data_IF_106510270014
#
_entry.id   IF_106510270014
#
_cell.length_a   1.000
_cell.length_b   1.000
_cell.length_c   1.000
_cell.angle_alpha   90.00
_cell.angle_beta   90.00
_cell.angle_gamma   90.00
#
_symmetry.space_group_name_H-M   'P 1'
#
loop_
_entity.id
_entity.type
_entity.pdbx_description
1 polymer ?
#
# COMPACT_ATOMS: atom_id res chain seq x y z
N UNK A 1 -7.28 8.52 -9.15
CA UNK A 1 -6.31 8.14 -8.11
C UNK A 1 -5.42 7.45 -8.41
N UNK A 2 -3.99 7.15 -8.44
CA UNK A 2 -2.98 6.48 -8.78
C UNK A 2 -2.59 5.67 -8.27
N UNK A 3 -2.01 5.00 -9.22
CA UNK A 3 -1.54 3.37 -8.81
C UNK A 3 0.07 3.23 -9.75
N UNK A 4 0.73 2.37 -8.91
CA UNK A 4 1.88 1.73 -9.96
C UNK A 4 1.60 0.31 -9.68
N UNK A 5 1.53 -0.52 -10.84
CA UNK A 5 2.04 -1.73 -11.44
C UNK A 5 2.66 -1.74 -11.60
N UNK A 6 2.93 -3.55 -11.51
CA UNK A 6 4.09 -4.34 -12.18
C UNK A 6 3.65 -4.90 -13.48
N UNK A 7 4.20 -4.10 -14.87
CA UNK A 7 3.90 -4.25 -15.72
C UNK A 7 4.77 -5.68 -16.71
N UNK A 8 5.87 -5.97 -16.07
CA UNK A 8 7.01 -6.76 -16.83
C UNK A 8 7.78 -7.36 -15.74
N UNK A 9 8.36 -8.14 -15.86
CA UNK A 9 8.95 -8.64 -14.69
C UNK A 9 10.58 -8.73 -15.13
N UNK A 10 11.31 -7.60 -14.22
CA UNK A 10 12.65 -7.34 -14.17
C UNK A 10 13.42 -8.44 -14.88
N UNK A 11 14.46 -8.18 -15.47
CA UNK A 11 15.64 -8.97 -15.45
C UNK A 11 16.90 -8.56 -14.93
N UNK A 12 17.61 -8.59 -14.03
CA UNK A 12 18.11 -8.07 -13.22
C UNK A 12 17.40 -6.56 -12.21
N UNK A 13 18.10 -5.71 -12.62
CA UNK A 13 18.07 -4.15 -12.14
C UNK A 13 15.92 -3.46 -12.74
N UNK A 14 15.32 -3.44 -11.72
CA UNK A 14 13.92 -2.98 -12.30
C UNK A 14 14.45 -1.45 -13.11
N UNK A 15 13.49 -1.20 -14.21
CA UNK A 15 13.79 0.01 -14.38
C UNK A 15 12.71 0.57 -14.88
N UNK A 16 12.14 1.81 -15.58
CA UNK A 16 10.72 2.50 -15.86
C UNK A 16 9.61 1.65 -16.83
N UNK A 17 10.21 0.40 -17.43
CA UNK A 17 9.51 -0.53 -18.16
C UNK A 17 8.89 -1.22 -17.73
N UNK A 18 9.29 -1.62 -16.10
CA UNK A 18 8.62 -2.64 -15.56
C UNK A 18 7.70 -2.46 -14.42
N UNK A 19 7.26 -1.33 -14.57
CA UNK A 19 6.14 -0.39 -13.89
C UNK A 19 5.33 0.58 -14.35
N UNK A 20 3.91 0.53 -14.65
CA UNK A 20 3.26 1.30 -15.65
C UNK A 20 2.19 2.29 -13.78
N UNK A 21 2.09 3.32 -14.29
CA UNK A 21 1.25 4.47 -13.30
C UNK A 21 -0.11 4.19 -14.28
N UNK A 22 -1.23 4.46 -13.47
CA UNK A 22 -2.49 4.55 -13.78
C UNK A 22 -3.49 4.74 -12.85
N UNK A 23 -4.35 5.31 -13.73
CA UNK A 23 -5.26 6.01 -13.17
C UNK A 23 -6.20 4.95 -12.68
N UNK A 24 -7.26 4.60 -11.26
CA UNK A 24 -8.27 4.58 -10.75
C UNK A 24 -9.45 4.91 -9.94
N UNK A 25 -9.99 4.21 -10.45
CA UNK A 25 -11.53 4.74 -9.36
C UNK A 25 -12.02 3.92 -8.00
N UNK A 26 -12.06 4.70 -7.01
CA UNK A 26 -12.49 3.93 -5.83
C UNK A 26 -14.25 3.40 -5.74
N UNK A 27 -14.50 2.06 -6.20
CA UNK A 27 -15.52 1.48 -5.92
C UNK A 27 -16.33 2.21 -4.64
N UNK A 28 -17.26 1.89 -4.52
CA UNK A 28 -18.74 2.18 -3.53
C UNK A 28 -17.74 0.91 -2.24
N UNK A 29 -17.47 1.40 -0.59
CA UNK A 29 -16.79 0.70 0.17
C UNK A 29 -18.17 -0.40 0.73
N UNK A 30 -17.42 -1.02 1.10
CA UNK A 30 -18.52 -2.40 1.77
C UNK A 30 -17.78 -1.89 3.43
N UNK A 31 -19.11 -3.24 3.75
CA UNK A 31 -18.90 -3.13 5.10
C UNK A 31 -17.66 -3.27 6.00
N UNK A 32 -16.58 -3.04 6.59
CA UNK A 32 -15.98 -2.85 7.36
C UNK A 32 -14.20 -2.08 6.45
N UNK A 33 -14.62 -1.39 5.04
CA UNK A 33 -13.75 -1.23 4.41
C UNK A 33 -13.52 0.69 5.12
N UNK A 34 -12.21 0.67 4.51
CA UNK A 34 -11.94 2.43 4.87
C UNK A 34 -11.33 2.60 3.58
N UNK A 35 -11.16 3.66 3.16
CA UNK A 35 -10.59 4.52 1.77
C UNK A 35 -9.50 5.44 2.60
N UNK A 36 -7.85 5.06 2.32
CA UNK A 36 -6.72 5.56 2.71
C UNK A 36 -6.49 6.93 1.61
N UNK A 37 -6.09 7.62 2.01
CA UNK A 37 -5.25 8.64 1.13
C UNK A 37 -3.75 8.62 1.75
N UNK A 38 -2.70 7.98 1.42
CA UNK A 38 -1.68 7.02 1.30
C UNK A 38 -0.74 8.35 1.29
N UNK A 39 0.05 8.75 2.82
CA UNK A 39 1.27 9.81 2.99
C UNK A 39 2.71 9.45 2.76
N UNK A 40 2.73 8.14 3.18
CA UNK A 40 4.14 8.03 2.79
C UNK A 40 3.61 6.17 2.63
N UNK A 41 5.23 5.53 1.67
CA UNK A 41 4.87 4.06 1.99
C UNK A 41 6.61 3.50 1.71
N UNK A 42 6.71 2.45 1.74
CA UNK A 42 8.06 1.62 2.38
C UNK A 42 8.33 1.07 1.04
N UNK A 43 10.29 1.14 0.34
CA UNK A 43 10.67 0.60 -0.38
C UNK A 43 11.44 -0.74 0.09
N UNK A 44 11.17 -1.56 0.03
CA UNK A 44 12.32 -2.74 0.65
C UNK A 44 13.11 -3.98 -0.09
N UNK A 45 13.90 -3.98 0.06
CA UNK A 45 14.40 -5.24 -0.88
C UNK A 45 13.74 -6.16 -1.11
N UNK A 46 12.92 -6.93 -0.39
CA UNK A 46 12.02 -8.12 -0.76
C UNK A 46 11.42 -7.56 -1.75
N UNK A 47 11.11 -6.69 -1.94
CA UNK A 47 10.04 -6.48 -3.16
C UNK A 47 10.64 -6.92 -4.20
N UNK A 48 12.11 -6.80 -4.70
CA UNK A 48 12.33 -7.11 -5.63
C UNK A 48 12.28 -8.61 -6.35
N UNK A 49 12.26 -9.64 -4.89
CA UNK A 49 12.21 -10.69 -5.34
C UNK A 49 10.81 -10.95 -5.58
N UNK A 50 9.66 -10.21 -4.93
CA UNK A 50 8.54 -10.76 -5.59
C UNK A 50 8.19 -10.35 -7.19
N UNK A 51 9.02 -9.38 -7.59
CA UNK A 51 8.80 -9.51 -8.76
C UNK A 51 9.22 -10.20 -10.02
N UNK A 52 10.08 -11.43 -9.56
CA UNK A 52 9.84 -12.21 -10.16
C UNK A 52 9.19 -13.59 -9.95
N UNK A 53 8.48 -14.51 -11.08
CA UNK A 53 7.57 -15.54 -11.04
C UNK A 53 9.26 -16.70 -10.63
N UNK A 54 9.61 -16.63 -9.73
CA UNK A 54 10.05 -18.11 -8.61
C UNK A 54 9.68 -17.76 -7.54
N UNK A 55 9.55 -19.14 -7.04
CA UNK A 55 10.12 -19.65 -5.59
C UNK A 55 10.33 -19.35 -4.33
N UNK A 56 9.70 -18.72 -3.37
CA UNK A 56 9.95 -18.45 -2.78
C UNK A 56 8.51 -18.18 -1.68
N UNK A 57 8.86 -18.07 -0.13
CA UNK A 57 8.03 -18.50 0.65
C UNK A 57 6.58 -17.34 0.66
N UNK A 58 7.04 -16.33 -0.33
CA UNK A 58 5.55 -15.00 -0.84
C UNK A 58 5.62 -15.81 -1.76
N UNK A 59 4.14 -15.30 -2.61
CA UNK A 59 3.69 -15.19 -3.61
C UNK A 59 4.14 -14.13 -4.86
N UNK A 60 4.55 -14.32 -5.40
CA UNK A 60 5.13 -13.18 -6.50
C UNK A 60 4.17 -12.24 -6.81
N UNK A 61 4.52 -11.10 -7.35
CA UNK A 61 3.23 -9.90 -7.05
C UNK A 61 2.69 -10.35 -8.48
N UNK A 62 1.87 -10.31 -9.75
CA UNK A 62 1.00 -10.92 -10.67
C UNK A 62 1.23 -10.01 -11.52
N UNK A 63 1.38 -10.19 -12.83
CA UNK A 63 1.39 -8.62 -13.72
C UNK A 63 0.35 -8.07 -14.06
N UNK A 64 0.21 -6.68 -14.01
CA UNK A 64 -1.00 -6.28 -13.72
C UNK A 64 -1.03 -5.72 -12.78
N UNK A 65 -0.94 -6.43 -11.45
CA UNK A 65 -1.10 -6.27 -10.20
C UNK A 65 -0.87 -4.85 -9.74
N UNK A 66 -1.17 -4.13 -8.39
CA UNK A 66 -0.19 -3.21 -7.78
C UNK A 66 0.71 -4.06 -7.12
N UNK A 67 1.71 -2.97 -7.24
CA UNK A 67 2.84 -3.33 -6.43
C UNK A 67 2.64 -3.27 -4.88
N UNK A 68 2.99 -3.78 -4.23
CA UNK A 68 2.42 -4.36 -2.68
C UNK A 68 3.22 -3.60 -1.77
N UNK A 69 3.23 -2.48 -0.96
CA UNK A 69 3.93 -2.15 0.03
C UNK A 69 3.67 -1.66 1.21
N UNK A 70 3.63 -1.62 2.43
CA UNK A 70 3.55 -1.46 3.83
C UNK A 70 3.25 0.17 3.61
N UNK A 71 1.88 1.47 4.47
CA UNK A 71 2.27 2.18 4.07
C UNK A 71 1.53 3.09 5.50
N UNK A 72 1.45 4.28 5.42
CA UNK A 72 1.05 4.92 6.31
C UNK A 72 -0.25 6.17 5.70
N UNK A 73 -1.25 6.50 6.44
CA UNK A 73 -1.65 7.25 5.31
C UNK A 73 -3.46 7.80 6.15
N UNK A 74 -4.08 8.58 5.98
CA UNK A 74 -5.27 9.33 6.99
C UNK A 74 -6.46 8.37 5.91
N UNK A 75 -7.37 8.47 6.99
CA UNK A 75 -9.14 7.88 6.63
C UNK A 75 -9.45 9.08 5.81
N UNK A 76 -9.99 9.02 4.80
CA UNK A 76 -11.02 10.03 3.81
C UNK A 76 -12.14 9.87 3.61
N UNK A 77 -12.44 8.35 4.16
CA UNK A 77 -14.02 8.07 3.55
C UNK A 77 -14.04 6.20 4.91
N UNK A 78 -15.06 6.27 5.57
CA UNK A 78 -15.03 5.00 6.34
C UNK A 78 -16.32 4.43 5.93
N UNK A 79 -16.53 2.89 5.73
CA UNK A 79 -17.88 2.41 6.07
C UNK A 79 -17.36 0.78 6.95
N UNK A 80 -16.79 1.66 8.09
CA UNK A 80 -16.24 0.35 9.96
C UNK A 80 -16.59 1.68 10.82
N UNK A 81 -17.44 1.01 11.82
CA UNK A 81 -17.39 1.28 13.04
C UNK A 81 -16.28 1.70 13.72
N UNK A 82 -15.01 0.93 13.39
CA UNK A 82 -14.03 1.20 14.52
C UNK A 82 -12.63 2.21 14.26
N UNK A 83 -13.45 2.78 13.22
CA UNK A 83 -12.28 3.77 12.36
C UNK A 83 -13.31 4.89 11.57
N UNK A 84 -13.02 6.08 12.15
CA UNK A 84 -13.81 7.14 11.53
C UNK A 84 -12.40 8.08 10.36
N UNK A 85 -13.37 9.17 9.49
CA UNK A 85 -12.62 9.79 8.24
C UNK A 85 -11.33 10.72 9.55
N UNK A 86 -9.95 11.10 9.07
CA UNK A 86 -9.49 11.71 9.83
C UNK A 86 -8.10 11.14 10.65
N UNK A 87 -8.67 9.94 10.85
CA UNK A 87 -7.81 8.47 11.49
C UNK A 87 -6.48 8.59 10.82
N UNK A 88 -5.34 8.43 11.28
CA UNK A 88 -4.15 7.65 10.74
C UNK A 88 -4.43 6.28 10.86
N UNK A 89 -3.19 5.56 9.95
CA UNK A 89 -3.22 4.66 9.93
C UNK A 89 -2.27 3.91 9.27
N UNK A 90 -1.95 2.46 9.45
CA UNK A 90 -0.56 1.46 8.89
C UNK A 90 -1.65 0.62 8.34
N UNK A 91 -0.90 0.20 6.84
CA UNK A 91 -1.92 -0.81 6.13
C UNK A 91 -0.56 -1.12 5.28
N UNK A 92 -1.32 -2.42 4.56
CA UNK A 92 -0.81 -2.71 2.96
C UNK A 92 -1.11 -1.86 1.90
N UNK A 93 -1.02 -0.52 1.96
CA UNK A 93 -1.24 0.49 0.84
C UNK A 93 -1.36 -0.17 -1.06
N UNK A 94 0.23 -0.33 -0.75
CA UNK A 94 1.04 -0.72 -1.99
C UNK A 94 1.04 0.30 -2.70
N UNK A 95 2.02 0.49 -3.71
CA UNK A 95 2.23 1.86 -4.38
C UNK A 95 1.49 2.67 -5.18
N UNK A 96 0.66 3.22 -4.02
CA UNK A 96 -0.50 4.02 -5.23
C UNK A 96 -0.64 5.67 -3.98
N UNK A 97 -1.26 6.20 -3.96
CA UNK A 97 -2.27 7.61 -3.99
C UNK A 97 -2.83 7.25 -2.51
N UNK A 98 -4.15 6.20 -3.22
CA UNK A 98 -4.82 5.90 -2.32
C UNK A 98 -5.08 4.67 -2.45
N UNK A 99 -5.41 3.64 -1.22
CA UNK A 99 -6.03 2.43 -1.32
C UNK A 99 -7.22 1.78 -0.75
N UNK A 100 -8.23 1.08 -0.80
CA UNK A 100 -9.43 0.44 0.21
C UNK A 100 -9.13 -0.28 0.36
N UNK A 101 -8.85 -0.57 2.18
CA UNK A 101 -8.20 -1.98 3.37
C UNK A 101 -9.42 -2.02 3.97
N UNK A 102 -9.08 -3.12 4.39
CA UNK A 102 -10.39 -3.61 5.49
C UNK A 102 -9.86 -3.69 6.85
N UNK A 103 -11.27 -2.88 7.44
CA UNK A 103 -10.57 -3.04 8.86
C UNK A 103 -9.47 -3.39 10.28
N UNK A 104 -9.53 -5.18 9.21
CA UNK A 104 -8.75 -5.89 10.41
C UNK A 104 -7.50 -5.63 9.60
N UNK A 105 -7.46 -5.01 8.32
CA UNK A 105 -5.65 -5.38 7.92
C UNK A 105 -4.76 -3.97 8.05
N UNK A 106 -5.69 -3.30 9.20
CA UNK A 106 -4.95 -1.88 8.93
C UNK A 106 -4.85 -1.68 10.56
N UNK A 107 -4.20 -0.61 10.83
CA UNK A 107 -3.27 -0.74 12.47
C UNK A 107 -3.71 0.74 12.72
N UNK A 108 -4.57 1.00 13.63
CA UNK A 108 -4.50 2.73 14.02
C UNK A 108 -3.26 3.14 14.72
N UNK A 109 -2.82 4.70 14.14
CA UNK A 109 -1.69 5.46 14.83
C UNK A 109 -2.54 6.51 15.80
N UNK A 110 -1.59 6.81 16.86
CA UNK A 110 -1.88 7.99 17.83
C UNK A 110 -0.80 8.53 17.02
N UNK A 111 -0.64 9.19 15.99
CA UNK A 111 0.62 10.14 15.85
C UNK A 111 -0.38 11.18 14.87
N UNK A 112 0.72 12.44 14.90
CA UNK A 112 0.41 13.60 14.28
C UNK A 112 1.19 12.88 12.94
N UNK A 113 0.25 13.87 12.16
CA UNK A 113 0.94 13.66 10.63
C UNK A 113 2.29 14.17 9.85
N UNK A 114 2.99 14.61 11.18
CA UNK A 114 4.72 15.59 10.79
C UNK A 114 5.63 13.68 11.28
N UNK A 115 4.43 13.00 11.93
CA UNK A 115 5.23 11.72 12.20
C UNK A 115 5.36 10.10 11.82
N UNK A 116 4.64 10.48 10.59
CA UNK A 116 3.88 9.44 9.90
C UNK A 116 5.10 8.70 9.30
N UNK A 117 5.99 9.72 8.60
CA UNK A 117 7.49 8.59 7.97
C UNK A 117 8.17 8.27 9.47
N UNK A 118 8.11 8.39 10.69
CA UNK A 118 9.11 7.67 11.45
C UNK A 118 7.87 6.42 12.06
N UNK A 119 6.93 6.35 12.10
CA UNK A 119 6.23 5.28 12.33
C UNK A 119 6.33 4.38 11.31
N UNK A 120 6.71 4.54 9.83
CA UNK A 120 6.49 3.57 8.97
C UNK A 120 7.94 3.22 8.87
N UNK A 121 8.92 3.91 9.10
CA UNK A 121 10.27 3.01 9.27
C UNK A 121 10.36 2.19 10.80
N UNK A 122 10.04 2.22 11.39
CA UNK A 122 9.96 1.90 13.41
C UNK A 122 9.00 0.35 13.05
N UNK A 123 8.05 0.60 12.31
CA UNK A 123 6.65 -0.44 11.57
C UNK A 123 8.22 -1.82 11.07
N UNK A 124 8.73 -1.13 10.35
CA UNK A 124 9.53 -1.73 9.24
C UNK A 124 10.75 -2.89 9.44
N UNK A 125 11.45 -2.03 11.02
CA UNK A 125 12.46 -2.41 11.50
C UNK A 125 12.32 -3.08 12.62
N UNK A 126 10.93 -3.68 12.91
CA UNK A 126 10.57 -4.77 14.35
C UNK A 126 10.48 -5.96 13.84
#
# INVERSE_FOLDING_TARGET
MKEIILQSRPDGIPNANSFKLLDWTPKKLSSGEVLVEVQSFSLDPYMRGRMDDAKSYSAPVELGARMEAGGVGRIIESASASFTEGDYIFGMTGWASHAILNEKAVRKLALKQQHLSRALLSLIHI
#
